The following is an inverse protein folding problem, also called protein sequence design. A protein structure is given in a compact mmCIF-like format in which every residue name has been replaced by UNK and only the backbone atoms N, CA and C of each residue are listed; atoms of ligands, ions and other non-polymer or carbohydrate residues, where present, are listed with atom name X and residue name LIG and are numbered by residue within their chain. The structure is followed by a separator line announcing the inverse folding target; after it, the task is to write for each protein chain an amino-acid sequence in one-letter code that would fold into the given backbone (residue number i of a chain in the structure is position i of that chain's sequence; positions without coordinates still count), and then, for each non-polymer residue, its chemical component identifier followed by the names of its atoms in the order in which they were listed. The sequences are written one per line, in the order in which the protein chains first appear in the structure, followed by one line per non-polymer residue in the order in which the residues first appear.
data_IF_681456917187
#
_entry.id   IF_681456917187
#
_cell.length_a   1.000
_cell.length_b   1.000
_cell.length_c   1.000
_cell.angle_alpha   90.00
_cell.angle_beta   90.00
_cell.angle_gamma   90.00
#
_symmetry.space_group_name_H-M   'P 1'
#
loop_
_entity.id
_entity.type
_entity.pdbx_description
1 polymer ?
#
# COMPACT_ATOMS: atom_id res chain seq x y z
N UNK A 1 12.87 2.95 7.19
CA UNK A 1 11.72 2.52 7.79
C UNK A 1 11.58 1.72 9.17
N UNK A 2 12.12 0.36 9.14
CA UNK A 2 12.12 -0.16 10.44
C UNK A 2 13.10 0.59 11.67
N UNK A 3 14.58 1.06 11.02
CA UNK A 3 15.44 1.76 12.00
C UNK A 3 14.63 3.23 12.57
N UNK A 4 13.52 3.91 11.92
CA UNK A 4 12.92 5.27 12.17
C UNK A 4 11.35 4.54 13.49
N UNK A 5 10.91 3.38 13.08
CA UNK A 5 9.87 2.78 13.15
C UNK A 5 10.21 2.69 14.70
N UNK A 6 11.58 1.79 15.31
CA UNK A 6 12.00 1.46 16.59
C UNK A 6 12.59 2.76 17.22
N UNK A 7 13.46 3.60 16.65
CA UNK A 7 14.50 4.60 17.15
C UNK A 7 13.24 6.03 17.47
N UNK A 8 12.15 6.13 16.67
CA UNK A 8 11.60 7.72 16.84
C UNK A 8 10.11 6.92 17.71
N UNK A 9 9.57 6.04 16.83
CA UNK A 9 7.79 6.15 17.33
C UNK A 9 7.92 4.81 18.36
N UNK A 10 9.21 4.16 18.82
CA UNK A 10 9.22 3.29 20.01
C UNK A 10 8.39 2.08 19.77
N UNK A 11 8.62 1.39 18.56
CA UNK A 11 8.15 -0.08 18.30
C UNK A 11 8.55 -1.01 18.73
N UNK A 12 9.10 -2.35 19.34
CA UNK A 12 9.29 -3.07 19.66
C UNK A 12 9.90 -3.87 18.65
N UNK A 13 11.32 -4.08 18.48
CA UNK A 13 11.70 -4.74 17.48
C UNK A 13 11.47 -6.02 17.39
N UNK A 14 11.39 -6.92 18.16
CA UNK A 14 10.31 -8.11 18.03
C UNK A 14 8.94 -8.27 17.26
N UNK A 15 8.56 -7.11 17.55
CA UNK A 15 7.24 -6.67 16.59
C UNK A 15 7.30 -6.08 15.45
N UNK A 16 8.40 -5.84 14.70
CA UNK A 16 8.60 -5.32 13.42
C UNK A 16 8.86 -6.95 12.61
N UNK A 17 8.07 -7.00 11.76
CA UNK A 17 8.58 -8.09 10.96
C UNK A 17 9.09 -7.62 9.74
N UNK A 18 10.03 -8.28 8.75
CA UNK A 18 10.28 -7.47 7.21
C UNK A 18 10.48 -9.04 6.78
N UNK A 19 9.31 -8.67 5.56
CA UNK A 19 9.73 -9.88 4.05
C UNK A 19 10.43 -9.06 3.11
N UNK A 20 11.65 -9.57 2.64
CA UNK A 20 12.81 -8.91 1.38
C UNK A 20 12.84 -9.97 0.53
N UNK A 21 13.18 -10.04 -0.47
CA UNK A 21 13.43 -10.74 -1.43
C UNK A 21 14.56 -10.97 -2.38
N UNK A 22 15.58 -10.03 -0.81
CA UNK A 22 17.04 -10.42 -1.19
C UNK A 22 17.16 -11.97 -0.92
N UNK A 23 18.53 -12.24 -1.80
CA UNK A 23 19.25 -13.66 -1.18
C UNK A 23 19.82 -13.57 0.36
N UNK A 24 18.99 -14.93 0.65
CA UNK A 24 19.77 -15.06 2.22
C UNK A 24 18.55 -14.47 3.12
N UNK A 25 17.39 -13.90 2.61
CA UNK A 25 16.35 -13.51 3.39
C UNK A 25 15.81 -14.52 4.15
N UNK A 26 15.33 -14.82 5.08
CA UNK A 26 14.50 -15.81 5.83
C UNK A 26 13.04 -15.95 5.42
N UNK A 27 12.54 -14.74 5.00
CA UNK A 27 11.22 -14.40 4.98
C UNK A 27 10.88 -13.77 3.15
N UNK A 28 10.62 -14.53 2.35
CA UNK A 28 10.18 -14.00 0.90
C UNK A 28 8.80 -13.53 1.07
N UNK A 29 8.70 -11.97 0.15
CA UNK A 29 7.60 -11.32 0.17
C UNK A 29 6.46 -12.00 -1.10
N UNK A 30 6.34 -13.20 -0.49
CA UNK A 30 5.32 -13.68 -1.25
C UNK A 30 3.49 -13.58 -0.89
N UNK A 31 2.67 -13.80 -1.91
CA UNK A 31 1.61 -13.25 -1.47
C UNK A 31 0.62 -13.95 -0.42
N UNK A 32 1.10 -14.95 0.03
CA UNK A 32 0.83 -15.89 1.34
C UNK A 32 1.71 -15.39 2.07
N UNK A 33 3.12 -15.26 2.14
CA UNK A 33 3.42 -14.37 3.47
C UNK A 33 3.04 -13.75 4.16
N UNK A 34 3.18 -12.54 2.58
CA UNK A 34 2.47 -10.70 3.13
C UNK A 34 1.33 -11.48 3.59
N UNK A 35 0.12 -11.51 3.46
CA UNK A 35 -1.29 -12.17 3.93
C UNK A 35 -0.97 -12.77 4.97
N UNK A 36 -0.35 -13.63 5.80
CA UNK A 36 -0.34 -14.09 7.04
C UNK A 36 0.79 -13.26 7.89
N UNK A 37 1.17 -12.21 7.68
CA UNK A 37 2.33 -11.53 8.48
C UNK A 37 1.18 -10.19 8.82
N UNK A 38 0.62 -9.65 7.87
CA UNK A 38 -0.85 -8.99 7.58
C UNK A 38 -1.89 -9.71 8.72
N UNK A 39 -2.55 -10.59 8.67
CA UNK A 39 -3.65 -11.43 9.03
C UNK A 39 -3.22 -11.75 10.94
N UNK A 40 -1.63 -12.02 10.91
CA UNK A 40 -1.40 -12.30 12.20
C UNK A 40 -1.20 -11.04 12.88
N UNK A 41 -0.56 -9.85 12.26
CA UNK A 41 -0.37 -8.76 13.09
C UNK A 41 -2.06 -8.48 13.62
N UNK A 42 -3.26 -8.23 12.76
CA UNK A 42 -4.53 -7.76 13.15
C UNK A 42 -4.73 -8.72 14.31
N UNK A 43 -4.59 -9.89 14.16
CA UNK A 43 -5.35 -10.82 14.69
C UNK A 43 -5.33 -10.71 16.12
N UNK A 44 -3.70 -9.86 16.33
CA UNK A 44 -3.38 -9.90 17.83
C UNK A 44 -3.60 -8.53 18.28
N UNK A 45 -4.02 -7.68 17.56
CA UNK A 45 -4.23 -6.08 17.65
C UNK A 45 -5.54 -6.11 18.93
N UNK A 46 -5.29 -5.35 19.88
CA UNK A 46 -6.20 -4.76 21.13
C UNK A 46 -6.11 -3.28 20.62
N UNK A 47 -7.43 -2.65 21.81
CA UNK A 47 -7.86 -1.54 21.94
C UNK A 47 -6.53 -0.57 22.38
N UNK A 48 -6.04 0.28 21.63
CA UNK A 48 -4.88 1.09 21.69
C UNK A 48 -3.67 0.89 20.92
N UNK A 49 -3.63 -0.13 20.19
CA UNK A 49 -2.74 -0.47 19.51
C UNK A 49 -2.43 0.21 18.33
N UNK A 50 -1.23 0.41 17.86
CA UNK A 50 -1.03 1.40 16.74
C UNK A 50 -0.24 0.11 16.17
N UNK A 51 -0.93 -0.32 14.22
CA UNK A 51 -0.29 -1.02 13.83
C UNK A 51 -0.19 -0.53 12.53
N UNK A 52 0.93 -0.92 12.04
CA UNK A 52 1.71 0.13 10.55
C UNK A 52 2.41 -0.80 9.64
N UNK A 53 2.09 -1.09 8.35
CA UNK A 53 2.03 -1.68 7.14
C UNK A 53 3.12 -0.79 6.02
N UNK A 54 3.97 -1.36 5.81
CA UNK A 54 5.12 -0.57 4.47
C UNK A 54 4.98 -1.46 3.36
N UNK A 55 4.84 -0.81 2.38
CA UNK A 55 4.94 -1.69 1.23
C UNK A 55 5.59 -0.89 0.21
N UNK A 56 6.89 -1.69 -0.65
CA UNK A 56 7.50 -0.35 -1.49
C UNK A 56 7.73 -1.97 -2.59
N UNK A 57 6.92 -2.12 -3.81
CA UNK A 57 7.30 -2.37 -4.55
C UNK A 57 6.34 -2.14 -6.03
N UNK A 58 5.92 -3.53 -7.00
CA UNK A 58 5.28 -3.43 -7.84
C UNK A 58 3.65 -3.24 -7.28
N UNK A 59 3.01 -2.51 -7.91
CA UNK A 59 1.53 -2.74 -8.36
C UNK A 59 1.18 -2.57 -9.50
N UNK A 60 -0.17 -3.14 -9.88
CA UNK A 60 -0.71 -3.33 -11.14
C UNK A 60 -2.60 -3.15 -10.90
N UNK A 61 -2.84 -2.83 -12.31
CA UNK A 61 -4.07 -2.72 -12.04
C UNK A 61 -5.09 -3.73 -13.29
N UNK A 62 -6.06 -4.52 -12.53
CA UNK A 62 -6.65 -5.77 -13.41
C UNK A 62 -7.73 -5.28 -13.75
N UNK A 63 -8.20 -6.29 -14.63
CA UNK A 63 -9.78 -6.00 -15.18
C UNK A 63 -10.52 -6.94 -13.98
N UNK A 64 -11.36 -6.35 -13.20
CA UNK A 64 -12.36 -6.73 -11.96
C UNK A 64 -13.54 -8.22 -13.06
N UNK A 65 -13.96 -8.93 -12.26
CA UNK A 65 -14.50 -10.06 -12.73
C UNK A 65 -15.98 -9.73 -13.47
N UNK A 66 -16.80 -9.44 -14.95
CA UNK A 66 -17.59 -9.10 -15.14
C UNK A 66 -17.95 -7.50 -14.60
N UNK A 67 -16.85 -6.82 -15.06
CA UNK A 67 -17.34 -5.30 -14.30
C UNK A 67 -16.08 -4.44 -15.53
N UNK A 68 -16.63 -3.06 -15.77
CA UNK A 68 -15.73 -2.04 -16.52
C UNK A 68 -14.93 -1.98 -15.07
N UNK A 69 -15.13 -1.92 -14.14
CA UNK A 69 -14.45 -1.46 -13.21
C UNK A 69 -12.85 -1.93 -12.93
N UNK A 70 -11.95 -0.99 -13.04
CA UNK A 70 -10.41 -1.43 -12.41
C UNK A 70 -9.97 -2.18 -11.11
N UNK A 71 -9.26 -2.54 -10.82
CA UNK A 71 -8.87 -3.04 -9.41
C UNK A 71 -7.53 -2.71 -9.07
N UNK A 72 -7.31 -2.70 -7.86
CA UNK A 72 -6.16 -2.12 -7.62
C UNK A 72 -5.24 -3.53 -7.14
N UNK A 73 -4.32 -3.78 -7.05
CA UNK A 73 -3.27 -4.74 -6.57
C UNK A 73 -2.09 -4.55 -6.54
N UNK A 74 -1.39 -4.94 -5.21
CA UNK A 74 -0.07 -5.26 -5.05
C UNK A 74 0.73 -6.46 -5.89
N UNK A 75 1.74 -6.09 -6.01
CA UNK A 75 2.57 -7.34 -6.62
C UNK A 75 3.78 -8.12 -5.93
N UNK A 76 3.43 -9.09 -5.11
CA UNK A 76 4.56 -10.37 -4.13
C UNK A 76 5.66 -10.31 -5.47
N UNK A 77 6.46 -11.09 -4.16
CA UNK A 77 7.74 -11.58 -5.36
C UNK A 77 7.62 -12.51 -6.43
N UNK A 78 5.96 -13.75 -5.71
CA UNK A 78 5.69 -14.58 -6.96
C UNK A 78 4.40 -14.01 -7.87
N UNK A 79 4.42 -13.45 -8.05
CA UNK A 79 3.28 -12.23 -8.42
C UNK A 79 1.80 -12.87 -8.22
N UNK A 80 1.55 -13.60 -6.91
CA UNK A 80 0.52 -13.99 -6.60
C UNK A 80 -0.76 -12.61 -5.69
N UNK A 81 -0.83 -12.06 -6.30
CA UNK A 81 -1.49 -10.68 -6.94
C UNK A 81 -2.51 -10.54 -5.11
N UNK A 82 -2.22 -9.49 -4.40
CA UNK A 82 -3.18 -8.87 -3.43
C UNK A 82 -3.73 -7.37 -3.42
N UNK A 83 -4.99 -7.91 -3.95
CA UNK A 83 -6.23 -6.83 -4.21
C UNK A 83 -6.37 -5.67 -3.20
N UNK A 84 -7.29 -4.69 -3.26
CA UNK A 84 -7.92 -3.91 -2.89
C UNK A 84 -8.90 -4.23 -2.14
N UNK A 85 -9.54 -5.63 -1.97
CA UNK A 85 -10.27 -6.62 -1.92
C UNK A 85 -10.04 -7.51 -0.59
N UNK A 86 -8.25 -7.67 -0.26
CA UNK A 86 -7.77 -8.36 0.42
C UNK A 86 -7.64 -7.08 1.80
N UNK A 87 -7.27 -5.97 1.53
CA UNK A 87 -6.85 -5.17 2.25
C UNK A 87 -8.16 -4.32 3.35
N UNK A 88 -9.25 -4.51 2.13
CA UNK A 88 -10.46 -4.07 2.87
C UNK A 88 -10.82 -5.03 3.69
N UNK A 89 -10.98 -6.51 3.41
CA UNK A 89 -11.03 -7.54 4.82
C UNK A 89 -10.11 -7.75 5.92
N UNK A 90 -8.73 -7.51 5.77
CA UNK A 90 -7.84 -7.05 6.69
C UNK A 90 -8.37 -5.95 7.66
N UNK A 91 -8.55 -5.07 7.14
CA UNK A 91 -8.69 -3.72 8.06
C UNK A 91 -10.59 -3.74 8.26
N UNK A 92 -11.42 -4.61 8.01
CA UNK A 92 -12.41 -4.62 8.95
C UNK A 92 -12.28 -5.32 9.71
N UNK A 93 -11.17 -5.90 10.39
CA UNK A 93 -11.03 -6.92 11.46
C UNK A 93 -10.35 -5.92 12.50
N UNK A 94 -10.14 -5.02 12.14
CA UNK A 94 -8.82 -3.90 12.70
C UNK A 94 -10.08 -3.71 14.32
N UNK A 95 -9.46 -3.33 16.00
CA UNK A 95 -10.25 -3.53 16.58
C UNK A 95 -10.71 -2.44 16.89
N UNK A 96 -11.88 -2.13 17.09
CA UNK A 96 -12.22 -0.70 17.99
C UNK A 96 -11.55 -0.06 18.82
N UNK A 97 -10.31 1.54 18.29
CA UNK A 97 -10.03 1.86 19.26
C UNK A 97 -8.56 1.51 19.12
N UNK A 98 -8.42 0.73 17.73
CA UNK A 98 -6.67 0.66 17.35
C UNK A 98 -7.08 1.18 15.99
N UNK A 99 -5.39 2.02 15.55
CA UNK A 99 -4.96 2.43 14.35
C UNK A 99 -4.42 1.52 13.22
N UNK A 100 -4.59 1.82 11.79
CA UNK A 100 -4.09 0.70 11.22
C UNK A 100 -3.79 1.89 10.38
N UNK A 101 -2.19 2.13 10.00
CA UNK A 101 -1.83 3.08 8.64
C UNK A 101 -1.36 1.88 7.97
N UNK A 102 -1.27 2.34 6.69
CA UNK A 102 -0.45 1.86 5.43
C UNK A 102 0.29 2.91 4.52
N UNK A 103 1.35 2.33 4.43
CA UNK A 103 2.79 3.20 3.57
C UNK A 103 2.67 2.68 2.45
N UNK A 104 2.04 3.16 1.53
CA UNK A 104 2.32 2.24 -0.05
C UNK A 104 3.20 3.20 -0.85
N UNK A 105 4.18 2.51 -1.40
CA UNK A 105 5.23 3.51 -1.94
C UNK A 105 5.08 2.06 -3.51
N UNK A 106 3.89 2.36 -4.12
CA UNK A 106 4.04 1.08 -5.05
C UNK A 106 3.06 2.18 -6.30
N UNK A 107 3.43 1.81 -7.78
CA UNK A 107 1.90 2.60 -8.50
C UNK A 107 0.56 1.74 -8.04
N UNK A 108 -0.57 2.41 -8.69
CA UNK A 108 -1.54 1.56 -8.23
C UNK A 108 -1.96 1.59 -7.14
N UNK A 109 -1.91 2.51 -6.01
CA UNK A 109 -2.15 1.74 -4.35
C UNK A 109 -3.25 2.84 -4.13
N UNK A 110 -3.66 4.01 -4.56
CA UNK A 110 -4.83 5.07 -4.37
C UNK A 110 -5.81 4.42 -3.96
N UNK A 111 -6.56 3.22 -4.40
CA UNK A 111 -7.73 2.17 -4.21
C UNK A 111 -7.71 1.29 -3.41
N UNK A 112 -6.48 0.95 -2.33
CA UNK A 112 -6.23 -0.03 -1.21
C UNK A 112 -7.41 -0.45 -0.32
N UNK A 113 -7.64 1.30 0.28
CA UNK A 113 -8.47 1.18 0.80
C UNK A 113 -10.12 2.26 0.84
N UNK A 114 -10.33 2.05 -0.56
CA UNK A 114 -10.81 2.60 -1.46
C UNK A 114 -12.73 3.66 -0.86
N UNK A 115 -12.81 3.29 0.62
CA UNK A 115 -13.76 4.64 1.42
C UNK A 115 -13.43 5.47 1.92
N UNK A 116 -12.38 5.81 1.96
CA UNK A 116 -11.90 6.51 2.67
C UNK A 116 -11.90 8.20 1.87
N UNK A 117 -12.24 9.27 2.37
CA UNK A 117 -11.75 10.86 1.72
C UNK A 117 -10.68 10.68 1.11
N UNK A 118 -10.47 11.34 -0.36
CA UNK A 118 -9.10 11.86 -0.29
C UNK A 118 -8.86 13.10 0.22
N UNK A 119 -8.17 12.94 1.35
CA UNK A 119 -7.42 14.22 2.09
C UNK A 119 -7.00 15.14 1.31
N UNK A 120 -5.90 14.50 0.60
CA UNK A 120 -4.66 15.51 -0.11
C UNK A 120 -5.39 14.60 -1.34
N UNK A 121 -5.52 15.22 -2.27
CA UNK A 121 -5.76 14.64 -4.16
C UNK A 121 -4.66 16.47 -4.80
N UNK A 122 -4.79 16.41 -6.30
CA UNK A 122 -4.36 17.41 -6.81
C UNK A 122 -5.82 18.11 -7.14
N UNK A 123 -5.89 19.34 -7.07
CA UNK A 123 -6.81 20.74 -7.37
C UNK A 123 -6.70 20.85 -9.01
N UNK A 124 -5.96 19.96 -9.90
CA UNK A 124 -5.36 20.49 -11.09
C UNK A 124 -5.23 19.32 -11.64
N UNK A 125 -5.55 19.10 -13.14
CA UNK A 125 -5.41 17.89 -13.85
C UNK A 125 -3.94 17.73 -14.47
N UNK A 126 -3.66 16.60 -14.29
CA UNK A 126 -2.16 16.05 -14.18
C UNK A 126 -1.71 16.51 -15.88
N UNK A 127 -0.78 17.61 -15.44
CA UNK A 127 0.22 17.49 -16.73
C UNK A 127 0.75 16.29 -17.30
N UNK A 128 1.13 15.71 -18.47
CA UNK A 128 1.82 15.07 -19.32
C UNK A 128 3.35 15.63 -18.90
N UNK A 129 3.75 14.37 -17.51
CA UNK A 129 5.26 15.03 -17.62
C UNK A 129 6.27 14.18 -18.02
N UNK A 130 6.70 14.14 -19.01
CA UNK A 130 8.03 12.99 -19.05
C UNK A 130 8.45 12.52 -17.94
N UNK A 131 8.16 11.23 -17.64
CA UNK A 131 9.11 10.51 -16.56
C UNK A 131 10.83 10.28 -16.74
N UNK A 132 11.84 11.44 -15.94
CA UNK A 132 12.80 11.23 -16.24
C UNK A 132 13.71 9.76 -16.74
N UNK A 133 14.59 9.71 -17.29
CA UNK A 133 15.44 9.09 -17.58
C UNK A 133 15.74 8.13 -16.67
N UNK A 134 15.89 8.22 -15.03
CA UNK A 134 16.23 7.55 -14.24
C UNK A 134 15.82 6.82 -13.13
N UNK A 135 14.17 7.38 -13.62
CA UNK A 135 12.99 6.45 -12.49
C UNK A 135 12.61 5.26 -13.53
N UNK A 136 12.61 4.43 -12.71
CA UNK A 136 12.04 3.17 -12.90
C UNK A 136 10.17 3.45 -12.34
N UNK A 137 8.75 3.35 -13.29
CA UNK A 137 7.57 3.03 -13.17
C UNK A 137 7.97 1.44 -12.29
N UNK A 138 7.08 1.74 -10.95
CA UNK A 138 6.63 0.60 -9.97
C UNK A 138 5.03 -0.11 -10.34
N UNK A 139 5.25 -0.34 -11.83
CA UNK A 139 4.17 -0.76 -12.83
C UNK A 139 4.77 -1.92 -13.28
N UNK A 140 3.69 -3.18 -13.04
CA UNK A 140 3.59 -4.46 -14.29
C UNK A 140 2.12 -4.19 -14.90
N UNK A 141 2.43 -4.29 -16.06
CA UNK A 141 1.10 -4.16 -16.70
C UNK A 141 0.26 -5.44 -16.82
N UNK A 142 -0.94 -5.09 -17.05
CA UNK A 142 -2.25 -6.26 -16.58
C UNK A 142 -1.32 -7.48 -17.79
N UNK A 143 -1.19 -7.10 -19.05
CA UNK A 143 -1.19 -7.89 -19.97
C UNK A 143 0.46 -8.89 -20.12
N UNK A 144 1.52 -8.07 -19.11
CA UNK A 144 2.20 -8.67 -18.74
C UNK A 144 1.96 -10.04 -18.16
N UNK A 145 1.37 -9.78 -16.86
CA UNK A 145 1.48 -10.86 -15.50
C UNK A 145 0.36 -11.90 -16.69
N UNK A 146 -1.10 -11.46 -17.58
CA UNK A 146 -1.26 -12.28 -18.04
C UNK A 146 -0.80 -13.59 -18.85
N UNK A 147 0.01 -12.87 -19.86
CA UNK A 147 1.01 -13.57 -20.70
C UNK A 147 1.83 -14.36 -20.00
N UNK A 148 2.58 -13.75 -18.73
CA UNK A 148 3.29 -14.76 -17.50
C UNK A 148 2.14 -16.08 -16.89
N UNK A 149 1.06 -15.89 -16.39
CA UNK A 149 0.18 -16.90 -16.42
C UNK A 149 -0.45 -17.69 -17.32
N UNK A 150 -0.17 -17.12 -18.19
CA UNK A 150 -0.92 -18.15 -19.71
C UNK A 150 0.40 -18.87 -20.14
N UNK A 151 1.42 -18.64 -20.21
CA UNK A 151 2.97 -19.31 -20.17
C UNK A 151 3.10 -20.68 -19.27
N UNK A 152 2.51 -20.16 -18.16
CA UNK A 152 2.83 -21.45 -17.25
C UNK A 152 1.71 -22.05 -16.84
N UNK A 153 0.55 -21.70 -17.47
CA UNK A 153 -1.07 -22.48 -16.63
C UNK A 153 -1.11 -23.48 -18.46
N UNK A 154 -1.05 -22.50 -19.17
CA UNK A 154 -1.22 -23.61 -20.46
C UNK A 154 -2.58 -23.34 -20.99
N UNK A 155 -3.53 -22.58 -20.16
CA UNK A 155 -5.01 -22.46 -19.98
C UNK A 155 -4.90 -20.70 -21.16
N UNK A 156 -5.96 -21.01 -22.06
CA UNK A 156 -6.30 -19.97 -22.82
C UNK A 156 -7.42 -19.09 -22.53
N UNK A 157 -7.16 -18.43 -21.49
CA UNK A 157 -7.95 -17.82 -20.79
C UNK A 157 -7.72 -16.50 -20.38
N UNK A 158 -8.70 -14.86 -20.53
CA UNK A 158 -8.55 -13.95 -20.45
C UNK A 158 -8.48 -13.21 -18.98
N UNK A 159 -9.02 -14.20 -18.05
CA UNK A 159 -9.07 -14.05 -16.66
C UNK A 159 -8.40 -14.56 -16.52
N UNK A 160 -7.34 -13.56 -15.44
CA UNK A 160 -6.29 -13.26 -14.84
C UNK A 160 -6.67 -14.22 -13.25
N UNK A 161 -7.66 -14.22 -13.18
CA UNK A 161 -8.47 -15.13 -11.65
C UNK A 161 -8.47 -16.63 -11.69
N UNK A 162 -8.49 -16.81 -13.04
CA UNK A 162 -8.95 -18.46 -13.93
C UNK A 162 -7.00 -18.69 -13.18
N UNK A 163 -5.77 -18.20 -13.69
CA UNK A 163 -4.69 -18.46 -13.76
C UNK A 163 -4.29 -18.52 -12.48
N UNK A 164 -4.88 -17.54 -11.52
CA UNK A 164 -4.13 -17.24 -10.36
C UNK A 164 -4.56 -18.35 -8.96
N UNK A 165 -5.91 -18.57 -9.47
CA UNK A 165 -6.68 -19.71 -8.52
C UNK A 165 -5.99 -21.00 -9.00
N UNK A 166 -5.56 -21.47 -10.04
CA UNK A 166 -5.16 -22.38 -10.62
C UNK A 166 -3.72 -22.57 -10.17
N UNK A 167 -2.76 -21.24 -9.56
CA UNK A 167 -1.23 -21.50 -9.45
C UNK A 167 -1.17 -21.86 -8.10
N UNK A 168 -2.41 -20.77 -6.75
CA UNK A 168 -1.43 -20.86 -5.94
C UNK A 168 -3.20 -20.71 -5.24
N UNK A 169 -4.53 -21.33 -5.46
CA UNK A 169 -5.42 -22.51 -4.92
C UNK A 169 -5.51 -21.23 -3.76
N UNK A 170 -5.34 -22.12 -2.58
CA UNK A 170 -6.13 -21.22 -1.35
C UNK A 170 -5.45 -19.86 -0.89
N UNK A 171 -4.61 -19.87 -1.27
CA UNK A 171 -3.90 -18.32 -1.24
C UNK A 171 -3.75 -17.37 -2.41
N UNK A 172 -4.51 -17.88 -3.29
CA UNK A 172 -5.26 -16.70 -4.20
C UNK A 172 -5.57 -15.53 -3.57
N UNK A 173 -6.01 -14.26 -3.75
CA UNK A 173 -6.62 -13.42 -3.64
C UNK A 173 -7.97 -13.37 -3.13
N UNK A 174 -9.13 -13.23 -2.47
CA UNK A 174 -10.32 -13.21 -1.91
C UNK A 174 -11.04 -12.98 -3.50
N UNK A 175 -10.75 -12.05 -3.89
CA UNK A 175 -11.24 -11.46 -5.17
C UNK A 175 -11.42 -12.51 -6.69
N UNK A 176 -10.59 -13.43 -6.59
CA UNK A 176 -10.51 -14.26 -7.87
C UNK A 176 -11.36 -15.88 -7.14
N UNK A 177 -11.57 -15.87 -5.89
CA UNK A 177 -11.93 -17.62 -5.17
C UNK A 177 -13.63 -17.00 -4.72
N UNK A 178 -13.78 -15.85 -4.39
CA UNK A 178 -15.12 -15.80 -3.63
C UNK A 178 -16.23 -15.48 -4.96
N UNK A 179 -17.63 -16.33 -5.26
CA UNK A 179 -18.49 -15.61 -6.03
C UNK A 179 -18.76 -13.71 -5.48
N UNK A 180 -19.57 -13.80 -6.85
CA UNK A 180 -19.78 -11.85 -6.65
C UNK A 180 -21.06 -11.46 -5.45
N UNK A 181 -21.72 -12.13 -4.96
CA UNK A 181 -22.32 -12.33 -3.99
C UNK A 181 -21.78 -12.58 -2.26
N UNK A 182 -20.74 -12.92 -2.28
CA UNK A 182 -19.96 -12.70 -1.07
C UNK A 182 -19.11 -11.68 -1.11
N UNK A 183 -18.45 -11.37 -1.96
CA UNK A 183 -17.90 -10.05 -1.81
C UNK A 183 -18.78 -8.71 -2.18
N UNK A 184 -19.68 -9.07 -2.39
CA UNK A 184 -20.70 -7.11 -2.04
C UNK A 184 -20.74 -6.98 -0.43
N UNK A 185 -20.82 -8.03 0.43
CA UNK A 185 -20.75 -7.58 1.54
C UNK A 185 -19.16 -7.12 2.44
N UNK A 186 -18.61 -7.33 1.53
CA UNK A 186 -16.89 -7.07 1.56
C UNK A 186 -16.60 -5.64 1.14
N UNK A 187 -17.54 -5.04 0.20
CA UNK A 187 -17.42 -4.10 -0.84
C UNK A 187 -17.84 -3.02 -0.44
N UNK A 188 -19.49 -3.21 0.11
CA UNK A 188 -20.55 -2.66 1.02
C UNK A 188 -19.51 -1.65 2.51
N UNK A 189 -19.82 -0.63 2.52
CA UNK A 189 -19.54 0.17 3.58
C UNK A 189 -20.32 -0.63 4.61
N UNK A 190 -19.14 -1.31 6.19
CA UNK A 190 -19.87 -1.36 7.12
C UNK A 190 -20.03 0.27 8.04
N UNK A 191 -20.56 0.35 8.83
CA UNK A 191 -21.06 1.29 9.72
C UNK A 191 -20.22 1.91 10.12
N UNK A 192 -18.65 1.26 10.28
CA UNK A 192 -17.04 1.80 11.17
C UNK A 192 -16.90 3.26 10.47
N UNK A 193 -17.02 4.56 10.92
CA UNK A 193 -16.37 5.74 10.07
C UNK A 193 -14.69 5.82 10.26
N UNK A 194 -14.18 4.41 10.34
CA UNK A 194 -13.12 5.09 11.02
C UNK A 194 -11.89 3.51 10.28
N UNK A 195 -11.27 3.48 8.66
CA UNK A 195 -11.62 2.20 8.57
C UNK A 195 -10.10 2.14 7.99
N UNK A 196 -8.69 2.89 8.57
CA UNK A 196 -7.28 3.31 8.66
C UNK A 196 -6.82 3.79 7.64
N UNK A 197 -5.44 3.97 7.59
CA UNK A 197 -4.96 5.36 7.18
C UNK A 197 -3.95 5.07 6.12
N UNK A 198 -4.85 5.55 5.05
CA UNK A 198 -3.45 4.94 3.80
C UNK A 198 -2.87 6.19 3.42
N UNK A 199 -1.44 6.24 3.20
CA UNK A 199 -0.46 7.21 2.49
C UNK A 199 -0.26 6.32 1.57
N UNK A 200 -0.90 6.74 0.09
CA UNK A 200 -0.15 6.61 -1.28
C UNK A 200 0.83 7.12 -1.89
N UNK A 201 1.48 6.61 -2.26
CA UNK A 201 3.10 6.96 -3.10
C UNK A 201 2.49 8.16 -4.53
N UNK A 202 1.39 7.51 -5.18
CA UNK A 202 0.55 7.96 -6.43
C UNK A 202 -0.77 8.33 -6.31
N UNK A 203 -1.50 9.05 -6.67
CA UNK A 203 -2.81 9.06 -7.27
C UNK A 203 -3.07 7.89 -7.76
N UNK A 204 -4.69 7.06 -7.90
CA UNK A 204 -4.54 6.17 -9.15
C UNK A 204 -4.59 6.44 -10.18
N UNK A 205 -4.36 7.51 -11.22
CA UNK A 205 -3.77 7.93 -11.97
C UNK A 205 -2.25 8.09 -12.47
N UNK A 206 -1.35 8.44 -11.42
CA UNK A 206 -0.31 8.38 -11.90
C UNK A 206 0.82 7.54 -11.20
N UNK A 207 1.80 7.84 -12.11
CA UNK A 207 2.91 6.26 -11.85
C UNK A 207 4.28 6.70 -10.25
N UNK A 208 4.21 5.89 -9.69
CA UNK A 208 5.30 5.96 -8.87
C UNK A 208 6.62 5.08 -9.20
N UNK A 209 7.92 5.62 -8.79
CA UNK A 209 8.66 5.53 -8.69
C UNK A 209 9.95 5.03 -8.09
N UNK A 210 11.25 4.45 -8.47
CA UNK A 210 12.22 3.81 -7.85
C UNK A 210 13.19 5.16 -8.17
N UNK A 211 14.27 5.89 -7.26
CA UNK A 211 15.21 6.62 -7.40
C UNK A 211 16.55 5.87 -6.82
N UNK A 212 17.33 6.78 -7.92
CA UNK A 212 18.53 6.35 -7.55
C UNK A 212 19.30 7.55 -6.58
N UNK A 213 19.53 7.12 -5.47
CA UNK A 213 20.20 8.16 -4.43
C UNK A 213 21.50 8.26 -4.77
N UNK A 214 22.22 9.51 -4.93
CA UNK A 214 23.76 9.74 -5.38
C UNK A 214 24.50 9.61 -3.75
N UNK A 215 23.49 9.67 -2.70
CA UNK A 215 24.50 9.57 -1.43
C UNK A 215 24.66 8.17 -0.73
N UNK A 216 26.24 7.93 -0.61
CA UNK A 216 26.29 6.64 -0.19
C UNK A 216 26.12 5.59 -1.09
N UNK A 217 26.61 5.27 -2.35
CA UNK A 217 26.83 4.51 -2.91
C UNK A 217 25.34 3.73 -3.85
N UNK A 218 25.05 3.50 -5.06
CA UNK A 218 23.95 3.69 -5.93
C UNK A 218 23.50 2.55 -5.39
N UNK A 219 22.09 3.07 -4.43
CA UNK A 219 20.89 2.03 -4.08
C UNK A 219 19.72 2.68 -4.34
N UNK A 220 18.85 1.57 -5.51
CA UNK A 220 17.92 2.00 -5.59
C UNK A 220 16.93 2.46 -4.21
N UNK A 221 16.11 3.52 -4.28
CA UNK A 221 14.87 3.11 -3.12
C UNK A 221 13.34 3.83 -3.66
N UNK A 222 12.44 3.60 -2.62
CA UNK A 222 11.00 4.28 -3.27
C UNK A 222 11.35 5.68 -3.39
N UNK A 223 11.00 6.45 -3.88
CA UNK A 223 10.98 7.97 -4.13
C UNK A 223 9.89 8.38 -3.04
N UNK A 224 8.69 7.97 -2.92
CA UNK A 224 7.83 8.52 -1.48
C UNK A 224 8.22 7.65 -0.16
N UNK A 225 8.61 6.80 -0.25
CA UNK A 225 9.27 5.88 1.48
C UNK A 225 10.43 6.80 1.19
N UNK A 226 11.28 7.08 0.43
CA UNK A 226 12.48 8.05 1.13
C UNK A 226 12.20 9.29 1.73
N UNK A 227 10.87 10.24 1.02
CA UNK A 227 10.71 11.94 1.16
C UNK A 227 9.95 11.53 2.55
N UNK A 228 9.03 10.63 2.79
CA UNK A 228 8.74 10.24 4.22
C UNK A 228 9.66 10.64 5.56
N UNK A 229 10.70 9.67 4.76
CA UNK A 229 12.09 9.48 5.85
C UNK A 229 12.83 10.87 6.07
N UNK A 230 12.89 11.70 4.73
CA UNK A 230 13.40 12.93 4.87
C UNK A 230 12.60 13.49 5.70
N UNK A 231 11.67 14.05 5.69
CA UNK A 231 10.20 14.34 6.47
C UNK A 231 10.22 14.32 8.34
N UNK A 232 10.97 13.08 8.08
CA UNK A 232 10.96 12.52 9.84
C UNK A 232 11.92 12.41 10.27
N UNK A 233 13.27 12.89 9.36
CA UNK A 233 14.70 12.89 9.46
C UNK A 233 14.65 15.06 10.15
N UNK A 234 14.00 15.58 9.62
CA UNK A 234 14.20 16.78 9.46
C UNK A 234 13.28 17.55 10.61
N UNK A 235 12.26 16.85 10.92
CA UNK A 235 11.15 17.19 11.74
C UNK A 235 11.31 16.83 12.91
N UNK A 236 11.62 16.79 14.14
CA UNK A 236 12.02 16.01 15.28
C UNK A 236 10.61 15.91 16.24
N UNK A 237 9.56 17.07 16.27
CA UNK A 237 8.24 17.39 16.62
C UNK A 237 7.17 16.20 15.85
N UNK A 238 6.01 15.95 16.90
CA UNK A 238 4.90 15.55 16.44
C UNK A 238 4.53 16.30 15.02
N UNK A 239 3.87 15.17 14.25
CA UNK A 239 3.35 15.47 12.61
C UNK A 239 2.00 14.83 12.61
N UNK A 240 0.98 15.73 11.88
CA UNK A 240 0.01 14.74 11.46
C UNK A 240 0.31 14.25 10.19
N UNK A 241 -0.67 13.09 10.16
CA UNK A 241 -0.80 12.42 8.54
C UNK A 241 -0.79 13.30 7.70
N UNK A 242 -1.78 14.25 7.61
CA UNK A 242 -1.90 15.51 6.08
C UNK A 242 -0.34 16.38 6.28
N UNK A 243 0.01 16.85 7.47
CA UNK A 243 1.64 17.04 7.51
C UNK A 243 2.55 16.21 6.87
N UNK A 244 2.83 14.93 7.51
CA UNK A 244 4.06 13.80 6.63
C UNK A 244 3.20 14.01 5.05
N UNK A 245 2.46 13.91 4.68
CA UNK A 245 1.99 13.85 3.07
C UNK A 245 2.54 15.19 2.12
N UNK A 246 1.75 16.13 2.96
CA UNK A 246 2.34 17.27 2.33
C UNK A 246 3.82 17.96 2.00
N UNK A 247 4.29 17.29 3.57
CA UNK A 247 5.71 17.63 3.49
C UNK A 247 6.40 16.58 2.36
N UNK A 248 5.92 15.51 1.98
CA UNK A 248 6.82 14.75 1.45
C UNK A 248 6.60 15.03 0.01
N UNK A 249 5.22 15.14 -0.42
CA UNK A 249 5.29 16.24 -1.88
C UNK A 249 6.44 17.38 -2.40
N UNK A 250 6.17 18.42 -0.75
CA UNK A 250 7.24 19.24 -1.32
C UNK A 250 8.34 18.70 -1.65
N UNK A 251 8.72 17.56 -0.58
CA UNK A 251 10.78 17.10 -0.89
C UNK A 251 10.62 16.25 -2.15
N UNK A 252 9.64 15.72 -2.88
CA UNK A 252 9.90 15.17 -3.96
C UNK A 252 9.24 16.15 -5.25
N UNK A 253 8.79 17.31 -4.99
CA UNK A 253 8.66 18.27 -5.81
C UNK A 253 10.19 19.42 -5.99
N UNK A 254 10.68 19.04 -5.08
CA UNK A 254 12.01 20.12 -4.62
C UNK A 254 13.15 19.38 -5.42
N UNK A 255 12.91 17.65 -5.50
CA UNK A 255 13.98 16.77 -6.24
C UNK A 255 13.72 16.64 -7.40
N UNK A 256 12.80 17.45 -8.13
CA UNK A 256 12.33 17.21 -9.22
C UNK A 256 11.20 16.24 -9.63
N UNK A 257 10.52 15.78 -8.79
CA UNK A 257 9.82 14.36 -8.84
C UNK A 257 8.53 14.48 -9.23
N UNK A 258 8.28 15.57 -9.96
CA UNK A 258 6.84 16.64 -10.29
C UNK A 258 5.94 15.72 -10.94
N UNK A 259 6.24 14.40 -10.57
CA UNK A 259 5.02 13.40 -11.36
C UNK A 259 4.35 12.21 -10.63
N UNK A 260 5.05 12.44 -9.59
CA UNK A 260 4.29 11.69 -7.88
C UNK A 260 3.70 12.38 -6.93
N UNK A 261 2.55 12.49 -7.19
CA UNK A 261 1.78 13.44 -5.85
C UNK A 261 1.01 12.38 -4.98
N UNK A 262 2.05 11.99 -4.16
CA UNK A 262 1.70 11.33 -2.63
C UNK A 262 0.16 11.53 -1.95
N UNK A 263 -0.77 10.69 -1.95
CA UNK A 263 -2.13 11.03 -1.70
C UNK A 263 -2.10 10.58 0.16
N UNK A 264 -3.32 11.17 0.73
CA UNK A 264 -3.92 10.40 2.08
C UNK A 264 -5.41 10.13 1.70
N UNK A 265 -5.70 9.17 2.39
CA UNK A 265 -7.17 8.48 2.32
C UNK A 265 -7.49 8.37 3.81
N UNK A 266 -7.71 8.92 4.19
CA UNK A 266 -8.62 8.42 5.63
C UNK A 266 -9.86 9.55 6.10
N UNK A 267 -10.41 9.49 7.01
CA UNK A 267 -11.42 10.24 7.44
C UNK A 267 -10.72 11.71 7.77
N UNK A 268 -11.03 12.52 8.50
CA UNK A 268 -11.08 13.98 8.42
C UNK A 268 -10.25 13.52 10.19
N UNK A 269 -10.26 13.31 11.25
CA UNK A 269 -10.04 13.11 12.63
C UNK A 269 -8.42 12.66 12.40
N UNK A 270 -8.47 11.35 11.19
CA UNK A 270 -7.17 10.55 10.96
C UNK A 270 -6.41 11.74 10.57
N UNK A 271 -6.98 12.69 9.19
CA UNK A 271 -5.84 13.43 8.98
C UNK A 271 -5.16 13.99 9.71
N UNK A 272 -5.85 14.57 10.88
CA UNK A 272 -5.46 15.67 11.46
C UNK A 272 -4.72 15.11 12.91
N UNK A 273 -4.91 13.63 13.30
CA UNK A 273 -4.26 12.95 13.95
C UNK A 273 -3.10 13.13 13.85
N UNK A 274 -2.27 12.77 14.85
CA UNK A 274 -0.75 12.92 14.75
C UNK A 274 -0.55 11.23 14.22
N UNK A 275 0.34 11.21 13.60
CA UNK A 275 1.26 9.92 12.88
C UNK A 275 1.85 8.90 13.77
N UNK A 276 1.62 7.79 13.57
CA UNK A 276 1.76 6.62 14.33
C UNK A 276 1.87 7.24 15.81
N UNK A 277 0.74 7.75 16.85
CA UNK A 277 0.41 7.93 18.00
C UNK A 277 -0.72 7.29 18.13
N UNK A 278 -0.73 6.61 19.22
CA UNK A 278 -1.70 5.76 19.86
C UNK A 278 -3.35 6.54 19.80
N UNK A 279 -3.79 6.04 19.61
CA UNK A 279 -5.63 7.02 19.86
C UNK A 279 -5.54 6.99 20.93
N UNK A 280 -6.13 8.28 20.95
CA UNK A 280 -6.35 8.79 22.58
C UNK A 280 -7.50 8.50 22.73
N UNK A 281 -7.61 8.43 24.34
CA UNK A 281 -9.15 7.32 24.64
C UNK A 281 -9.79 8.48 24.89
N UNK A 282 -11.34 7.93 24.53
CA UNK A 282 -12.38 8.89 24.71
C UNK A 282 -12.35 9.47 25.69
N UNK A 283 -13.06 10.70 26.36
CA UNK A 283 -12.67 11.63 27.39
C UNK A 283 -13.86 11.02 27.80
N UNK A 284 -14.27 10.27 29.14
CA UNK A 284 -14.97 9.77 29.60
C UNK A 284 -16.67 11.00 30.00
#
# INVERSE_FOLDING_TARGET
MREVLVARFGFDPNHVELLIDKPGSLTMPTGANIMKALSGMIDQAEPGDVLFFHYSGHGTLIEARNSSKKEEAIVPCDFNLITSVDFRQLVNRVPKGATFTILSDSCHSGGLIDKETEQIGPSSNPRNGITPPFCKPKEIPFESLLQYFTSITSKISTDIGTHLVEVFGSDASLMFRLPLHELEPISKPYLKPDEGILLSGCQANETSADVEIMENGRKPCGAFSNAVQMVLKEKSGPLSNREIVLMARKILMMKHFNHQHPCLYCSDENADAIFLSPPQKPSP
#
